data_IF_970846855275
#
_entry.id   IF_970846855275
#
_cell.length_a   1.000
_cell.length_b   1.000
_cell.length_c   1.000
_cell.angle_alpha   90.00
_cell.angle_beta   90.00
_cell.angle_gamma   90.00
#
_symmetry.space_group_name_H-M   'P 1'
#
loop_
_entity.id
_entity.type
_entity.pdbx_description
1 polymer ?
#
# COMPACT_ATOMS: atom_id res chain seq x y z
N UNK A 1 14.96 35.43 49.81
CA UNK A 1 14.05 36.19 48.93
C UNK A 1 14.31 35.29 47.34
N UNK A 2 14.27 33.85 47.34
CA UNK A 2 15.68 33.26 46.27
C UNK A 2 14.76 31.93 46.02
N UNK A 3 13.52 31.29 47.15
CA UNK A 3 13.56 30.46 46.41
C UNK A 3 12.17 29.75 45.96
N UNK A 4 11.52 31.06 45.77
CA UNK A 4 10.32 31.07 45.29
C UNK A 4 9.91 31.13 43.35
N UNK A 5 11.12 31.75 42.92
CA UNK A 5 11.28 31.24 41.77
C UNK A 5 11.81 30.31 41.02
N UNK A 6 12.58 29.55 41.40
CA UNK A 6 12.74 28.04 41.17
C UNK A 6 11.89 27.07 41.30
N UNK A 7 10.81 27.24 42.13
CA UNK A 7 9.85 26.41 41.69
C UNK A 7 8.45 26.94 41.11
N UNK A 8 8.08 28.17 40.60
CA UNK A 8 7.28 28.56 39.66
C UNK A 8 7.86 27.83 38.39
N UNK A 9 9.52 27.98 37.89
CA UNK A 9 9.92 27.52 36.62
C UNK A 9 9.74 26.22 36.39
N UNK A 10 10.15 25.45 37.64
CA UNK A 10 9.55 24.03 37.67
C UNK A 10 8.31 23.74 37.13
N UNK A 11 7.49 24.41 37.41
CA UNK A 11 6.10 24.43 37.61
C UNK A 11 5.63 24.32 36.51
N UNK A 12 6.05 25.46 35.35
CA UNK A 12 5.86 25.48 34.02
C UNK A 12 6.42 24.76 33.25
N UNK A 13 7.30 24.46 33.42
CA UNK A 13 8.07 23.28 33.10
C UNK A 13 7.33 21.76 32.84
N UNK A 14 6.37 21.82 34.05
CA UNK A 14 6.05 20.40 34.40
C UNK A 14 4.24 20.56 33.73
N UNK A 15 3.63 22.05 33.64
CA UNK A 15 2.44 22.08 32.44
C UNK A 15 3.18 22.18 30.91
N UNK A 16 4.43 22.96 30.70
CA UNK A 16 4.15 22.58 29.45
C UNK A 16 4.68 20.95 28.69
N UNK A 17 5.53 20.28 29.59
CA UNK A 17 5.31 18.87 29.89
C UNK A 17 4.36 18.42 29.51
N UNK A 18 3.07 18.61 30.30
CA UNK A 18 1.65 18.21 30.02
C UNK A 18 0.91 18.08 29.20
N UNK A 19 1.07 19.49 28.64
CA UNK A 19 0.60 20.29 27.00
C UNK A 19 0.95 19.14 25.84
N UNK A 20 2.16 19.46 25.61
CA UNK A 20 3.20 18.53 25.31
C UNK A 20 3.04 16.97 24.86
N UNK A 21 2.93 16.60 25.86
CA UNK A 21 2.18 14.90 26.48
C UNK A 21 0.58 14.11 26.31
N UNK A 22 -0.11 15.20 26.68
CA UNK A 22 -1.23 15.63 26.34
C UNK A 22 -1.93 14.93 25.22
N UNK A 23 -1.71 13.57 25.30
CA UNK A 23 -1.87 12.35 24.08
C UNK A 23 -3.70 13.07 23.17
N UNK A 24 -3.65 13.87 22.48
CA UNK A 24 -4.52 13.94 21.59
C UNK A 24 -5.39 12.61 21.13
N UNK A 25 -6.50 12.29 21.60
CA UNK A 25 -7.44 11.33 21.24
C UNK A 25 -8.10 11.96 20.01
N UNK A 26 -9.02 10.93 19.37
CA UNK A 26 -9.50 11.07 18.65
C UNK A 26 -10.78 12.13 18.09
N UNK A 27 -11.19 12.17 19.89
CA UNK A 27 -12.38 13.07 20.08
C UNK A 27 -11.90 14.97 19.52
N UNK A 28 -10.48 15.29 19.04
CA UNK A 28 -9.97 16.36 18.39
C UNK A 28 -10.36 16.30 17.35
N UNK A 29 -11.70 17.08 16.67
CA UNK A 29 -11.80 17.38 15.38
C UNK A 29 -11.49 17.74 14.93
N UNK A 30 -9.76 18.42 15.05
CA UNK A 30 -9.09 19.14 14.17
C UNK A 30 -8.13 18.48 13.20
N UNK A 31 -9.25 19.15 11.42
CA UNK A 31 -8.73 19.14 10.31
C UNK A 31 -6.81 18.93 10.41
N UNK A 32 -6.42 20.09 10.57
CA UNK A 32 -5.45 20.23 10.30
C UNK A 32 -4.79 19.00 10.76
N UNK A 33 -5.06 18.14 12.21
CA UNK A 33 -4.39 16.99 12.23
C UNK A 33 -4.99 15.41 12.00
N UNK A 34 -5.98 15.75 11.18
CA UNK A 34 -6.62 14.55 11.00
C UNK A 34 -6.48 12.97 10.20
N UNK A 35 -4.78 13.50 9.79
CA UNK A 35 -3.94 12.24 9.25
C UNK A 35 -2.56 12.18 9.79
N UNK A 36 -2.35 13.08 11.20
CA UNK A 36 -1.18 13.04 11.31
C UNK A 36 -1.73 11.89 12.92
N UNK A 37 -1.81 11.11 13.11
CA UNK A 37 -2.19 10.30 14.60
C UNK A 37 -0.46 10.14 14.98
N UNK A 38 -1.00 10.58 15.66
CA UNK A 38 0.61 10.53 16.90
C UNK A 38 -0.04 9.11 18.02
N UNK A 39 -1.08 8.48 17.95
CA UNK A 39 -1.25 7.02 19.07
C UNK A 39 -1.54 5.89 17.69
N UNK A 40 -1.43 4.73 18.18
CA UNK A 40 -1.49 3.62 17.34
C UNK A 40 -2.82 3.10 17.64
N UNK A 41 -3.62 3.49 18.87
CA UNK A 41 -4.89 3.00 19.60
C UNK A 41 -5.96 3.61 18.68
N UNK A 42 -5.90 5.03 18.50
CA UNK A 42 -7.08 5.98 17.95
C UNK A 42 -7.05 5.69 16.50
N UNK A 43 -5.78 5.28 15.58
CA UNK A 43 -5.53 5.02 14.19
C UNK A 43 -6.72 3.69 14.40
N UNK A 44 -6.26 2.52 14.83
CA UNK A 44 -6.88 1.19 14.54
C UNK A 44 -8.60 1.55 14.89
N UNK A 45 -8.93 2.47 16.01
CA UNK A 45 -10.48 2.45 16.40
C UNK A 45 -10.94 3.44 15.19
N UNK A 46 -10.48 4.41 14.42
CA UNK A 46 -10.80 4.61 13.41
C UNK A 46 -10.88 3.57 12.15
N UNK A 47 -10.21 3.13 12.14
CA UNK A 47 -10.16 1.65 10.85
C UNK A 47 -11.18 0.99 11.07
N UNK A 48 -11.45 0.27 12.24
CA UNK A 48 -12.32 -0.65 12.71
C UNK A 48 -13.66 0.18 12.60
N UNK A 49 -13.91 1.38 13.13
CA UNK A 49 -15.72 1.95 12.45
C UNK A 49 -15.51 2.36 10.86
N UNK A 50 -14.37 2.69 10.28
CA UNK A 50 -14.67 2.84 9.04
C UNK A 50 -14.97 1.31 8.41
N UNK A 51 -14.19 0.47 8.68
CA UNK A 51 -14.58 -0.56 8.35
C UNK A 51 -15.92 -1.77 8.54
N UNK A 52 -16.46 -0.71 9.92
CA UNK A 52 -17.91 -1.39 9.95
C UNK A 52 -18.73 -0.82 8.96
N UNK A 53 -18.27 0.68 9.14
CA UNK A 53 -19.67 1.69 8.42
C UNK A 53 -19.79 1.26 7.28
N UNK A 54 -18.50 0.64 6.04
CA UNK A 54 -17.87 0.23 5.28
C UNK A 54 -18.76 -1.21 4.39
N UNK A 55 -18.43 -1.61 5.64
CA UNK A 55 -19.31 -3.55 5.61
C UNK A 55 -21.16 -3.44 5.48
N UNK A 56 -21.37 -2.23 6.43
CA UNK A 56 -22.95 -2.34 6.88
C UNK A 56 -23.24 -1.83 5.34
N UNK A 57 -22.75 -0.37 4.78
CA UNK A 57 -22.96 -0.12 3.93
C UNK A 57 -22.96 -1.32 2.36
N UNK A 58 -21.87 -1.91 2.38
CA UNK A 58 -22.12 -2.80 1.15
C UNK A 58 -22.68 -3.74 1.76
N UNK A 59 -23.17 -4.55 2.90
CA UNK A 59 -24.54 -5.01 3.13
C UNK A 59 -25.76 -4.82 2.62
N UNK A 60 -25.99 -3.46 2.61
CA UNK A 60 -27.02 -2.68 2.06
C UNK A 60 -27.55 -3.07 0.75
N UNK A 61 -26.11 -2.84 0.08
CA UNK A 61 -26.32 -2.17 -1.14
C UNK A 61 -26.36 -3.99 -1.96
N UNK A 62 -25.26 -4.71 -1.23
CA UNK A 62 -25.33 -6.25 -2.30
C UNK A 62 -26.32 -6.89 -2.78
N UNK A 63 -27.52 -6.61 -3.44
CA UNK A 63 -28.55 -6.96 -3.99
C UNK A 63 -28.50 -6.03 -5.86
N UNK A 64 -28.20 -4.76 -5.05
CA UNK A 64 -27.73 -4.19 -6.53
C UNK A 64 -26.22 -4.40 -7.35
N UNK A 65 -26.72 -5.24 -8.40
CA UNK A 65 -25.45 -5.62 -9.37
C UNK A 65 -24.34 -4.84 -9.86
N UNK A 66 -24.83 -3.89 -9.91
CA UNK A 66 -23.52 -2.53 -10.58
C UNK A 66 -22.88 -2.27 -9.61
N UNK A 67 -23.45 -1.50 -8.73
CA UNK A 67 -22.48 -1.26 -6.84
C UNK A 67 -21.89 -1.97 -6.72
N UNK A 68 -21.97 -3.63 -6.64
CA UNK A 68 -20.74 -4.49 -6.71
C UNK A 68 -20.07 -4.51 -7.07
N UNK A 69 -20.90 -4.56 -8.56
CA UNK A 69 -19.18 -4.41 -9.49
C UNK A 69 -18.58 -3.66 -9.35
N UNK A 70 -18.90 -2.39 -9.74
CA UNK A 70 -18.36 -0.83 -9.37
C UNK A 70 -17.24 -1.25 -8.63
N UNK A 71 -17.64 -1.61 -6.79
CA UNK A 71 -16.56 -1.75 -6.15
C UNK A 71 -15.74 -2.78 -6.31
N UNK A 72 -15.57 -3.90 -6.86
CA UNK A 72 -15.08 -4.85 -7.12
C UNK A 72 -13.96 -4.72 -8.09
N UNK A 73 -14.43 -3.62 -9.18
CA UNK A 73 -13.51 -3.64 -9.97
C UNK A 73 -12.45 -2.35 -9.27
N UNK A 74 -12.93 -1.36 -8.78
CA UNK A 74 -12.41 -0.30 -7.88
C UNK A 74 -11.51 -0.81 -6.95
N UNK A 75 -11.74 -2.50 -6.12
CA UNK A 75 -10.84 -2.60 -5.16
C UNK A 75 -9.70 -3.86 -6.33
N UNK A 76 -10.12 -5.13 -7.44
CA UNK A 76 -8.78 -5.00 -7.79
C UNK A 76 -7.72 -3.97 -9.35
N UNK A 77 -8.41 -2.99 -9.55
CA UNK A 77 -7.87 -2.01 -10.45
C UNK A 77 -6.48 -1.06 -9.24
N UNK A 78 -7.22 -1.29 -7.88
CA UNK A 78 -6.65 -0.63 -6.94
C UNK A 78 -5.26 -1.29 -6.59
N UNK A 79 -5.72 -2.93 -6.43
CA UNK A 79 -4.60 -3.79 -6.36
C UNK A 79 -3.62 -3.88 -7.57
N UNK A 80 -4.03 -3.90 -8.92
CA UNK A 80 -3.27 -3.40 -10.07
C UNK A 80 -2.12 -2.10 -10.32
N UNK A 81 -2.86 -1.48 -9.57
CA UNK A 81 -2.43 -0.07 -9.30
C UNK A 81 -0.77 0.14 -8.61
N UNK A 82 -0.86 -0.86 -7.29
CA UNK A 82 0.10 -1.33 -6.51
C UNK A 82 1.44 -1.71 -7.20
N UNK A 83 1.21 -2.39 -8.16
CA UNK A 83 2.66 -2.93 -9.37
C UNK A 83 3.00 -1.48 -10.18
N UNK A 84 2.32 -0.24 -10.63
CA UNK A 84 2.75 0.47 -10.87
C UNK A 84 4.11 1.06 -10.89
N UNK A 85 4.15 2.06 -9.42
CA UNK A 85 4.76 2.55 -8.55
C UNK A 85 6.45 1.08 -8.36
N UNK A 86 6.49 -0.09 -8.43
CA UNK A 86 7.48 -0.64 -8.59
C UNK A 86 8.03 -0.87 -10.12
N UNK A 87 7.02 -0.76 -11.04
CA UNK A 87 7.26 -0.33 -12.58
C UNK A 87 8.64 0.80 -12.69
N UNK A 88 7.74 1.78 -12.17
CA UNK A 88 8.43 2.92 -12.25
C UNK A 88 10.21 3.28 -12.04
N UNK A 89 9.82 2.22 -10.52
CA UNK A 89 10.95 2.36 -9.73
C UNK A 89 12.40 1.46 -10.43
N UNK A 90 11.73 0.55 -11.35
CA UNK A 90 12.47 -0.27 -11.79
C UNK A 90 13.09 0.52 -13.07
N UNK A 91 12.43 0.85 -14.14
CA UNK A 91 12.77 1.79 -14.90
C UNK A 91 13.74 2.81 -14.61
N UNK A 92 13.69 3.38 -13.61
CA UNK A 92 14.85 4.23 -13.14
C UNK A 92 15.74 3.75 -12.43
N UNK A 93 15.79 3.00 -11.72
CA UNK A 93 17.02 2.38 -10.67
C UNK A 93 17.70 1.55 -11.36
N UNK A 94 17.71 0.72 -12.72
CA UNK A 94 18.04 -0.45 -13.68
C UNK A 94 19.00 -1.38 -12.59
N UNK A 95 18.68 -1.33 -11.75
CA UNK A 95 18.93 -2.83 -10.29
C UNK A 95 18.79 -3.56 -10.03
N UNK A 96 18.20 -4.46 -10.27
CA UNK A 96 17.13 -5.68 -9.87
C UNK A 96 17.61 -7.16 -9.09
N UNK A 97 18.42 -7.06 -8.42
CA UNK A 97 19.42 -7.80 -7.55
C UNK A 97 17.94 -7.85 -6.33
N UNK A 98 17.49 -9.14 -6.36
CA UNK A 98 16.70 -9.57 -5.44
C UNK A 98 14.85 -9.60 -5.63
N UNK A 99 14.95 -8.62 -6.77
CA UNK A 99 13.09 -8.21 -7.05
C UNK A 99 12.44 -9.44 -7.73
N UNK A 100 13.35 -10.12 -8.29
CA UNK A 100 12.74 -11.36 -9.25
C UNK A 100 11.96 -12.49 -8.84
N UNK A 101 11.98 -12.60 -7.39
CA UNK A 101 11.79 -13.92 -6.91
C UNK A 101 10.38 -13.63 -6.13
N UNK A 102 10.81 -12.02 -5.42
CA UNK A 102 9.36 -11.60 -5.16
C UNK A 102 8.22 -11.62 -6.43
N UNK A 103 8.48 -11.16 -7.44
CA UNK A 103 7.39 -10.72 -8.66
C UNK A 103 7.20 -12.13 -8.91
N UNK A 104 7.97 -13.15 -8.99
CA UNK A 104 7.63 -14.31 -9.35
C UNK A 104 6.22 -14.70 -8.92
N UNK A 105 6.72 -15.09 -7.69
CA UNK A 105 5.65 -15.64 -6.49
C UNK A 105 4.29 -14.67 -6.63
N UNK A 106 4.70 -13.48 -6.39
CA UNK A 106 2.79 -12.60 -7.09
C UNK A 106 2.21 -13.15 -8.25
N UNK A 107 3.00 -12.84 -9.39
CA UNK A 107 2.79 -13.34 -10.49
C UNK A 107 1.89 -14.71 -10.54
N UNK A 108 2.67 -15.54 -9.83
CA UNK A 108 2.16 -16.77 -9.57
C UNK A 108 1.12 -17.02 -8.71
N UNK A 109 0.50 -16.14 -7.80
CA UNK A 109 -0.55 -16.11 -7.06
C UNK A 109 -1.65 -15.56 -7.71
N UNK A 110 -1.28 -14.34 -8.60
CA UNK A 110 -2.16 -13.66 -9.43
C UNK A 110 -2.83 -14.74 -10.81
N UNK A 111 -1.93 -15.58 -11.08
CA UNK A 111 -2.15 -16.81 -12.32
C UNK A 111 -3.22 -17.55 -11.58
N UNK A 112 -3.07 -18.16 -10.40
CA UNK A 112 -3.73 -19.23 -9.70
C UNK A 112 -5.25 -18.65 -9.51
N UNK A 113 -5.61 -17.39 -9.20
CA UNK A 113 -6.18 -16.88 -8.60
C UNK A 113 -7.08 -16.49 -10.23
N UNK A 114 -6.70 -15.82 -11.10
CA UNK A 114 -7.46 -15.78 -12.29
C UNK A 114 -7.75 -17.05 -12.78
N UNK A 115 -6.97 -18.23 -12.44
CA UNK A 115 -7.35 -19.59 -13.04
C UNK A 115 -8.47 -19.78 -12.57
N UNK A 116 -8.82 -19.77 -10.93
CA UNK A 116 -9.47 -19.95 -10.38
C UNK A 116 -11.10 -19.62 -11.02
N UNK A 117 -10.88 -18.11 -11.10
CA UNK A 117 -12.53 -17.86 -11.49
C UNK A 117 -12.69 -17.75 -13.32
N UNK A 118 -11.52 -17.84 -13.72
CA UNK A 118 -12.03 -19.22 -14.98
C UNK A 118 -13.16 -20.15 -15.02
N UNK A 119 -12.21 -20.89 -14.37
CA UNK A 119 -12.81 -22.52 -13.74
C UNK A 119 -13.93 -22.39 -12.98
N UNK A 120 -14.14 -21.29 -12.38
CA UNK A 120 -16.26 -21.27 -11.44
C UNK A 120 -16.88 -20.49 -12.40
N UNK A 121 -16.85 -19.95 -13.64
CA UNK A 121 -17.80 -18.74 -14.12
C UNK A 121 -17.75 -17.58 -13.28
N UNK A 122 -17.04 -17.14 -12.75
CA UNK A 122 -17.20 -15.95 -12.02
C UNK A 122 -17.82 -15.43 -12.78
N UNK A 123 -18.65 -14.18 -12.44
CA UNK A 123 -18.65 -12.90 -13.75
C UNK A 123 -17.72 -11.99 -14.06
N UNK A 124 -17.73 -11.46 -15.72
CA UNK A 124 -16.52 -11.50 -16.27
C UNK A 124 -15.84 -10.29 -16.10
N UNK A 125 -16.70 -9.52 -15.05
CA UNK A 125 -15.34 -8.37 -14.27
C UNK A 125 -14.29 -9.05 -13.90
N UNK A 126 -14.21 -10.25 -12.81
CA UNK A 126 -12.77 -10.64 -12.10
C UNK A 126 -11.90 -10.64 -12.98
N UNK A 127 -12.75 -11.69 -14.64
CA UNK A 127 -11.92 -12.27 -15.01
C UNK A 127 -11.04 -11.27 -16.12
N UNK A 128 -11.94 -10.40 -16.31
CA UNK A 128 -10.99 -8.81 -17.45
C UNK A 128 -10.33 -8.45 -16.67
N UNK A 129 -10.84 -8.13 -15.03
CA UNK A 129 -9.78 -7.17 -14.57
C UNK A 129 -8.28 -8.45 -13.82
N UNK A 130 -8.74 -9.80 -13.66
CA UNK A 130 -7.49 -10.56 -13.57
C UNK A 130 -6.59 -10.52 -14.33
N UNK A 131 -7.08 -10.91 -15.78
CA UNK A 131 -6.27 -10.91 -17.28
C UNK A 131 -4.90 -9.62 -16.96
N UNK A 132 -5.78 -8.28 -16.75
CA UNK A 132 -5.41 -7.70 -16.51
C UNK A 132 -4.34 -7.14 -15.70
N UNK A 133 -4.01 -7.83 -14.44
CA UNK A 133 -3.41 -8.07 -13.15
C UNK A 133 -1.81 -8.83 -13.93
N UNK A 134 -2.45 -10.00 -14.36
CA UNK A 134 -1.47 -11.06 -14.79
C UNK A 134 -0.38 -10.40 -16.04
N UNK A 135 -1.27 -9.48 -16.49
CA UNK A 135 -0.42 -9.10 -17.83
C UNK A 135 0.73 -7.79 -17.39
N UNK A 136 -0.15 -6.60 -16.28
CA UNK A 136 0.96 -6.26 -15.55
C UNK A 136 2.59 -6.65 -14.70
N UNK A 137 2.13 -7.98 -14.23
CA UNK A 137 2.92 -8.56 -13.87
C UNK A 137 3.95 -9.19 -14.80
N UNK A 138 3.17 -9.56 -16.02
CA UNK A 138 4.73 -10.09 -16.79
C UNK A 138 5.51 -9.19 -17.35
N UNK A 139 4.51 -7.74 -17.76
CA UNK A 139 5.29 -6.50 -18.00
C UNK A 139 6.41 -5.97 -17.08
N UNK A 140 6.45 -6.03 -15.84
CA UNK A 140 7.09 -6.01 -14.84
C UNK A 140 8.63 -7.19 -14.52
N UNK A 141 8.03 -8.25 -14.84
CA UNK A 141 8.95 -9.73 -15.22
C UNK A 141 10.00 -9.35 -16.41
N UNK A 142 9.17 -8.81 -17.81
CA UNK A 142 9.98 -8.42 -19.18
C UNK A 142 10.95 -7.65 -18.73
N UNK A 143 10.84 -6.19 -17.93
CA UNK A 143 11.76 -5.17 -17.60
C UNK A 143 12.84 -5.96 -16.67
N UNK A 144 12.48 -6.44 -15.54
CA UNK A 144 13.54 -7.30 -15.05
C UNK A 144 14.62 -8.34 -15.81
N UNK A 145 14.00 -8.99 -17.08
CA UNK A 145 14.58 -9.70 -17.77
C UNK A 145 15.49 -9.00 -18.28
N UNK A 146 14.87 -8.17 -19.21
CA UNK A 146 15.48 -7.19 -20.15
C UNK A 146 17.05 -6.20 -19.56
N UNK A 147 16.44 -5.74 -18.52
CA UNK A 147 18.00 -5.17 -17.57
C UNK A 147 18.97 -5.50 -17.11
N UNK A 148 19.05 -7.05 -16.51
CA UNK A 148 19.72 -8.15 -16.14
C UNK A 148 20.60 -8.21 -17.26
N UNK A 149 20.37 -8.59 -19.02
CA UNK A 149 20.38 -9.05 -19.50
C UNK A 149 21.74 -7.93 -20.28
N UNK A 150 21.14 -6.77 -20.07
CA UNK A 150 22.51 -5.41 -20.46
C UNK A 150 23.62 -5.31 -19.21
N UNK A 151 23.23 -6.04 -18.00
CA UNK A 151 24.34 -5.83 -17.29
C UNK A 151 25.13 -7.09 -17.49
N UNK A 152 24.83 -8.09 -17.50
CA UNK A 152 25.43 -9.54 -18.02
C UNK A 152 26.43 -9.07 -19.35
N UNK A 153 26.08 -8.41 -20.22
CA UNK A 153 26.88 -8.29 -21.74
C UNK A 153 27.50 -7.05 -21.21
N UNK A 154 27.39 -5.77 -20.37
CA UNK A 154 28.27 -5.18 -20.11
C UNK A 154 29.76 -5.62 -19.09
N UNK A 155 29.31 -6.87 -18.12
CA UNK A 155 30.66 -7.30 -17.59
C UNK A 155 31.21 -8.27 -18.35
N UNK A 156 31.01 -8.99 -19.31
CA UNK A 156 31.44 -10.06 -19.75
C UNK A 156 32.73 -8.56 -21.21
N UNK A 157 31.99 -7.45 -21.30
CA UNK A 157 33.02 -6.87 -22.22
C UNK A 157 34.11 -5.84 -21.10
N UNK A 158 34.15 -5.97 -20.50
CA UNK A 158 35.31 -5.57 -19.02
C UNK A 158 36.17 -6.45 -19.02
N UNK A 159 35.93 -7.89 -18.91
CA UNK A 159 36.95 -9.16 -18.54
C UNK A 159 37.55 -9.72 -19.68
N UNK A 160 37.28 -8.71 -21.44
CA UNK A 160 38.18 -9.13 -22.16
C UNK A 160 39.20 -8.45 -21.96
N UNK A 161 40.22 -8.49 -22.04
CA UNK A 161 41.64 -7.61 -22.66
C UNK A 161 42.35 -7.68 -23.70
N UNK A 162 42.42 -6.11 -24.14
CA UNK A 162 42.49 -6.08 -25.30
C UNK A 162 44.02 -6.91 -25.74
#
# INVERSE_FOLDING_TARGET
>A
MTTAGKTEDRSVSFRLSKELYAGHSFSDFDKRYFWAWTDFMSYIDFMLLFTIACSLLMYLFIEHHIFVQTVGFLAVLTEALLGAPQLLRNLRNKSTEGMRQMVVMWMMGDTFKTAYFIFNDLPLQFWLCGCLQVFIDIIILFQVYLYRQNIGVRSKKQDVPD
#
